data_IF_792122402620
#
_entry.id   IF_792122402620
#
_cell.length_a   1.000
_cell.length_b   1.000
_cell.length_c   1.000
_cell.angle_alpha   90.00
_cell.angle_beta   90.00
_cell.angle_gamma   90.00
#
_symmetry.space_group_name_H-M   'P 1'
#
loop_
_entity.id
_entity.type
_entity.pdbx_description
1 polymer ?
#
# COMPACT_ATOMS: atom_id res chain seq x y z
N UNK A 1 -10.88 -22.89 4.52
CA UNK A 1 -9.94 -23.38 5.49
C UNK A 1 -9.61 -21.75 5.68
N UNK A 2 -9.74 -21.49 7.24
CA UNK A 2 -9.72 -19.90 7.35
C UNK A 2 -8.11 -20.09 7.90
N UNK A 3 -6.92 -19.15 7.55
CA UNK A 3 -5.95 -19.30 8.52
C UNK A 3 -5.73 -17.83 8.88
N UNK A 4 -5.78 -18.05 10.05
CA UNK A 4 -5.59 -17.04 11.57
C UNK A 4 -4.42 -16.69 11.78
N UNK A 5 -3.86 -16.05 10.88
CA UNK A 5 -2.44 -15.06 10.70
C UNK A 5 -2.67 -13.95 12.17
N UNK A 6 -2.41 -13.88 12.74
CA UNK A 6 -2.15 -12.83 14.08
C UNK A 6 -0.61 -11.79 13.58
N UNK A 7 -0.98 -10.77 12.59
CA UNK A 7 -0.36 -10.31 12.02
C UNK A 7 -0.02 -8.73 12.88
N UNK A 8 1.28 -9.03 14.11
CA UNK A 8 1.57 -7.71 15.20
C UNK A 8 2.05 -6.19 14.12
N UNK A 9 1.49 -5.54 13.64
CA UNK A 9 1.41 -4.35 13.23
C UNK A 9 2.10 -3.70 13.53
N UNK A 10 3.38 -3.32 13.53
CA UNK A 10 4.34 -2.12 14.04
C UNK A 10 4.07 -0.53 13.87
N UNK A 11 3.41 0.32 14.72
CA UNK A 11 3.42 1.65 14.63
C UNK A 11 3.94 2.15 15.27
N UNK A 12 4.80 3.12 14.38
CA UNK A 12 6.24 3.49 14.63
C UNK A 12 5.98 4.81 15.35
N UNK A 13 4.43 5.10 15.74
CA UNK A 13 3.98 6.77 16.37
C UNK A 13 4.10 6.96 17.50
N UNK A 14 4.05 6.25 18.23
CA UNK A 14 3.79 5.94 19.57
C UNK A 14 5.32 5.60 20.81
N UNK A 15 6.16 6.85 21.15
CA UNK A 15 7.20 6.35 21.52
C UNK A 15 6.59 5.37 23.32
N UNK A 16 5.67 4.35 23.46
CA UNK A 16 5.90 3.50 25.01
C UNK A 16 4.94 2.31 24.25
N UNK A 17 5.12 1.29 24.72
CA UNK A 17 5.21 -0.03 24.73
C UNK A 17 4.11 0.21 26.12
N UNK A 18 2.79 -1.35 26.48
CA UNK A 18 2.60 -1.36 25.44
C UNK A 18 0.77 -2.02 25.71
N UNK A 19 0.58 -2.28 24.57
CA UNK A 19 -0.99 -3.60 24.79
C UNK A 19 -0.84 -3.88 23.66
N UNK A 20 -0.92 -5.56 23.83
CA UNK A 20 -1.38 -6.86 22.63
C UNK A 20 -2.71 -6.35 22.20
N UNK A 21 -2.89 -5.05 21.60
CA UNK A 21 -3.93 -4.79 20.46
C UNK A 21 -4.01 -6.42 19.10
N UNK A 22 -5.25 -7.78 19.55
CA UNK A 22 -5.16 -8.59 18.47
C UNK A 22 -5.65 -8.16 17.36
N UNK A 23 -5.18 -7.63 16.59
CA UNK A 23 -5.79 -8.06 15.18
C UNK A 23 -5.84 -9.05 14.44
N UNK A 24 -7.03 -9.62 14.72
CA UNK A 24 -7.75 -11.40 14.44
C UNK A 24 -7.74 -10.48 12.46
N UNK A 25 -6.49 -10.75 12.07
CA UNK A 25 -6.45 -10.23 10.73
C UNK A 25 -7.52 -11.51 9.91
N UNK A 26 -8.56 -11.92 10.17
CA UNK A 26 -9.22 -12.83 9.11
C UNK A 26 -9.37 -12.31 8.00
N UNK A 27 -7.94 -12.93 6.81
CA UNK A 27 -7.90 -12.55 5.58
C UNK A 27 -8.71 -13.74 5.01
N UNK A 28 -9.75 -13.15 4.28
CA UNK A 28 -10.78 -14.33 3.26
C UNK A 28 -9.44 -14.54 1.92
N UNK A 29 -9.47 -16.06 1.80
CA UNK A 29 -8.55 -16.52 0.83
C UNK A 29 -9.03 -16.04 -0.21
N UNK A 30 -10.06 -14.82 -0.76
CA UNK A 30 -10.91 -14.53 -1.90
C UNK A 30 -10.42 -13.29 -2.52
N UNK A 31 -8.97 -13.21 -2.84
CA UNK A 31 -8.85 -11.90 -3.93
C UNK A 31 -9.02 -10.12 -3.70
N UNK A 32 -9.38 -9.53 -2.01
CA UNK A 32 -9.67 -8.71 -1.53
C UNK A 32 -8.38 -8.01 -2.12
N UNK A 33 -8.85 -6.69 -2.83
CA UNK A 33 -7.43 -5.32 -2.50
C UNK A 33 -7.39 -5.62 -1.05
N UNK A 34 -6.07 -5.43 -0.84
CA UNK A 34 -6.39 -5.10 0.90
C UNK A 34 -6.10 -3.69 0.69
N UNK A 35 -7.07 -3.54 1.69
CA UNK A 35 -7.54 -1.71 1.45
C UNK A 35 -6.53 -1.78 2.79
N UNK A 36 -5.37 -1.74 3.44
CA UNK A 36 -4.46 -0.67 3.94
C UNK A 36 -5.40 0.47 4.07
N UNK A 37 -6.53 0.91 4.92
CA UNK A 37 -6.17 2.19 5.42
C UNK A 37 -4.57 2.66 6.14
N UNK A 38 -3.51 3.14 5.77
CA UNK A 38 -2.61 3.55 6.08
C UNK A 38 -2.64 5.00 6.55
N UNK A 39 -3.58 4.99 7.41
CA UNK A 39 -3.60 6.69 8.53
C UNK A 39 -2.32 6.63 9.00
N UNK A 40 -1.46 7.13 8.08
CA UNK A 40 -0.73 8.18 8.95
C UNK A 40 -1.44 9.59 8.98
N UNK A 41 -1.66 10.02 10.21
CA UNK A 41 -2.54 11.11 10.99
C UNK A 41 -1.23 12.24 10.22
N UNK A 42 -1.22 13.52 9.34
CA UNK A 42 -0.71 14.16 9.27
C UNK A 42 0.67 14.05 8.61
N UNK A 43 0.69 14.27 7.08
CA UNK A 43 1.25 14.88 6.27
C UNK A 43 0.85 15.51 4.83
N UNK A 44 0.31 16.42 4.89
CA UNK A 44 -0.02 17.02 3.73
C UNK A 44 0.81 17.17 2.76
N UNK A 45 2.34 16.95 3.02
CA UNK A 45 3.49 17.10 2.39
C UNK A 45 3.52 15.99 1.60
N UNK A 46 2.97 14.53 1.70
CA UNK A 46 2.84 13.53 1.23
C UNK A 46 2.10 13.54 -0.49
N UNK A 47 0.99 14.07 -0.12
CA UNK A 47 -0.28 13.86 -1.38
C UNK A 47 -1.04 12.61 -0.91
N UNK A 48 -0.50 11.52 -0.66
CA UNK A 48 -0.82 10.39 -0.38
C UNK A 48 -2.45 10.22 -0.04
N UNK A 49 -3.06 9.33 -0.35
CA UNK A 49 -4.37 8.72 0.06
C UNK A 49 -4.34 7.94 1.34
N UNK A 50 -5.54 8.22 2.16
CA UNK A 50 -5.27 7.35 3.18
C UNK A 50 -6.00 5.80 2.37
N UNK A 51 -6.35 5.73 1.17
CA UNK A 51 -6.54 4.36 0.50
C UNK A 51 -5.12 4.15 -0.11
N UNK A 52 -4.45 2.56 0.44
CA UNK A 52 -3.72 2.09 -0.76
C UNK A 52 -4.30 0.67 -0.87
N UNK A 53 -3.93 -0.17 -1.91
CA UNK A 53 -4.42 -1.02 -2.18
C UNK A 53 -2.87 -2.31 -2.37
N UNK A 54 -2.72 -3.45 -2.02
CA UNK A 54 -1.72 -4.48 -2.32
C UNK A 54 -2.39 -5.85 -3.01
N UNK A 55 -2.41 -6.37 -4.24
CA UNK A 55 -2.33 -7.67 -4.47
C UNK A 55 -1.15 -9.14 -3.76
N UNK A 56 -1.74 -9.74 -3.26
CA UNK A 56 -0.96 -11.01 -2.89
C UNK A 56 -1.48 -12.08 -4.19
N UNK A 57 -0.29 -12.66 -4.76
CA UNK A 57 -0.97 -13.93 -5.64
C UNK A 57 -1.10 -15.05 -4.35
N UNK A 58 -1.83 -15.73 -5.21
CA UNK A 58 -1.89 -17.17 -4.48
C UNK A 58 -0.87 -17.89 -4.11
N UNK A 59 0.15 -17.98 -4.42
CA UNK A 59 1.07 -18.59 -4.15
C UNK A 59 2.01 -17.77 -3.15
N UNK A 60 1.87 -16.59 -2.87
CA UNK A 60 2.85 -15.81 -2.15
C UNK A 60 1.79 -15.85 -0.55
N UNK A 61 0.43 -16.35 -0.85
CA UNK A 61 -0.61 -15.95 0.16
C UNK A 61 -0.32 -17.40 0.85
N UNK A 62 0.39 -18.63 0.03
CA UNK A 62 1.03 -19.76 0.50
C UNK A 62 1.95 -20.17 0.92
N UNK A 63 2.82 -18.81 1.15
CA UNK A 63 4.30 -18.85 1.78
C UNK A 63 5.41 -19.04 0.99
N UNK A 64 5.07 -18.63 -0.06
CA UNK A 64 5.78 -18.00 -0.89
C UNK A 64 6.87 -17.04 -0.76
N UNK A 65 7.41 -16.60 -0.51
CA UNK A 65 8.77 -15.34 -0.90
C UNK A 65 8.48 -14.71 -2.24
N UNK A 66 7.74 -13.42 -1.72
CA UNK A 66 7.18 -12.68 -3.55
C UNK A 66 8.30 -11.40 -3.96
N UNK A 67 8.80 -11.09 -4.83
CA UNK A 67 8.90 -10.13 -5.11
C UNK A 67 7.90 -8.91 -5.58
N UNK A 68 8.29 -7.89 -4.98
CA UNK A 68 6.92 -6.33 -4.96
C UNK A 68 7.11 -5.74 -6.26
N UNK A 69 5.85 -5.62 -7.57
CA UNK A 69 5.79 -4.38 -8.09
C UNK A 69 5.22 -3.15 -7.60
N UNK A 70 5.46 -2.08 -7.67
CA UNK A 70 4.85 -0.56 -7.48
C UNK A 70 4.63 -0.12 -9.13
N UNK A 71 2.43 -0.32 -8.98
CA UNK A 71 2.02 -0.03 -10.12
C UNK A 71 1.72 1.49 -9.39
N UNK A 72 2.01 2.87 -10.20
CA UNK A 72 1.23 4.27 -9.77
C UNK A 72 0.56 4.40 -10.98
N UNK A 73 -1.12 4.74 -10.48
CA UNK A 73 -1.73 5.89 -11.41
C UNK A 73 -1.61 7.11 -11.84
N UNK A 74 -1.91 7.09 -13.19
CA UNK A 74 -2.01 8.81 -13.46
C UNK A 74 -2.72 9.92 -12.99
N UNK A 75 -2.98 10.98 -13.61
CA UNK A 75 -3.84 11.41 -13.09
C UNK A 75 -5.28 11.26 -12.95
N UNK A 76 -6.04 11.52 -12.18
CA UNK A 76 -7.31 11.15 -12.18
C UNK A 76 -7.67 9.77 -12.16
N UNK A 77 -6.77 8.84 -12.45
CA UNK A 77 -6.93 7.51 -12.34
C UNK A 77 -7.31 6.68 -10.98
N UNK A 78 -6.96 7.79 -9.53
CA UNK A 78 -6.89 7.33 -8.48
C UNK A 78 -8.40 7.11 -7.80
N UNK A 79 -8.13 6.37 -6.47
CA UNK A 79 -9.44 5.33 -6.07
C UNK A 79 -10.62 6.64 -6.21
N UNK A 80 -10.17 8.21 -5.40
CA UNK A 80 -11.64 8.94 -5.57
C UNK A 80 -12.50 9.38 -7.25
N UNK A 81 -11.84 8.99 -7.57
CA UNK A 81 -11.94 9.44 -9.57
C UNK A 81 -12.53 8.10 -10.23
N UNK A 82 -11.75 6.62 -10.16
CA UNK A 82 -12.09 5.89 -11.32
C UNK A 82 -12.60 4.21 -10.03
N UNK A 83 -12.34 4.94 -8.89
CA UNK A 83 -12.87 4.06 -8.15
C UNK A 83 -11.72 2.33 -8.05
N UNK A 84 -11.79 1.42 -8.30
CA UNK A 84 -11.02 0.13 -8.17
C UNK A 84 -10.49 -0.12 -9.59
N UNK A 85 -10.68 0.74 -10.56
CA UNK A 85 -10.25 0.64 -12.18
C UNK A 85 -9.21 0.26 -12.69
N UNK A 86 -8.72 1.27 -11.85
CA UNK A 86 -6.87 1.19 -12.27
C UNK A 86 -6.14 -0.22 -12.08
N UNK A 87 -6.58 -0.40 -10.73
CA UNK A 87 -6.32 -1.72 -10.04
C UNK A 87 -7.03 -2.64 -10.93
N UNK A 88 -8.12 -2.94 -11.32
CA UNK A 88 -8.66 -4.15 -11.42
C UNK A 88 -8.82 -4.23 -13.47
N UNK A 89 -8.51 -3.42 -14.30
CA UNK A 89 -8.32 -3.63 -15.45
C UNK A 89 -7.07 -2.93 -16.19
N UNK A 90 -6.21 -2.76 -15.56
CA UNK A 90 -4.96 -2.57 -16.23
C UNK A 90 -4.29 -3.86 -16.66
N UNK A 91 -4.99 -5.02 -16.43
CA UNK A 91 -4.26 -6.33 -16.33
C UNK A 91 -2.73 -6.95 -15.26
N UNK A 92 -2.65 -5.57 -14.29
CA UNK A 92 -1.83 -5.87 -13.06
C UNK A 92 -2.01 -7.08 -12.64
N UNK A 93 -3.04 -7.68 -11.92
CA UNK A 93 -3.55 -8.37 -10.94
C UNK A 93 -3.36 -10.03 -11.66
N UNK A 94 -3.70 -10.32 -13.07
CA UNK A 94 -3.16 -11.14 -14.21
C UNK A 94 -1.61 -11.56 -14.21
N UNK A 95 -1.08 -10.56 -14.76
CA UNK A 95 0.54 -10.53 -14.62
C UNK A 95 0.80 -10.53 -13.15
N UNK A 96 0.43 -10.25 -11.93
CA UNK A 96 1.01 -10.32 -10.97
C UNK A 96 0.67 -12.16 -10.22
N UNK A 97 -0.72 -12.72 -10.34
CA UNK A 97 -0.66 -14.45 -10.24
C UNK A 97 -0.14 -15.21 -11.16
N UNK A 98 0.13 -14.87 -11.88
CA UNK A 98 0.91 -15.58 -13.03
C UNK A 98 2.14 -15.76 -12.79
N UNK A 99 3.17 -14.37 -12.32
CA UNK A 99 4.40 -14.41 -11.57
C UNK A 99 4.89 -14.28 -10.18
N UNK A 100 3.76 -14.98 -9.61
CA UNK A 100 3.97 -14.50 -8.26
C UNK A 100 4.74 -13.26 -7.77
N UNK A 101 3.82 -12.26 -8.28
CA UNK A 101 4.64 -10.63 -8.25
C UNK A 101 3.42 -10.09 -7.09
N UNK A 102 3.47 -9.91 -5.97
CA UNK A 102 2.97 -8.60 -5.45
C UNK A 102 2.72 -7.88 -5.72
N UNK A 103 1.68 -6.88 -6.09
CA UNK A 103 1.73 -5.62 -7.27
C UNK A 103 1.23 -4.71 -5.64
N UNK A 104 1.74 -3.49 -5.36
CA UNK A 104 1.38 -2.53 -4.85
C UNK A 104 1.09 -1.27 -5.36
N UNK A 105 -0.08 -0.59 -4.76
CA UNK A 105 -0.69 0.20 -5.93
C UNK A 105 -1.53 1.48 -4.52
N UNK A 106 -0.09 2.45 -4.62
CA UNK A 106 -0.58 3.24 -3.66
C UNK A 106 -1.69 4.67 -3.91
N UNK A 107 -1.97 5.13 -3.26
CA UNK A 107 -2.94 6.57 -4.20
C UNK A 107 -2.53 7.52 -3.66
N UNK A 108 -3.18 8.53 -4.63
CA UNK A 108 -2.67 10.27 -4.28
C UNK A 108 -4.31 10.81 -4.19
N UNK A 109 -4.62 11.33 -2.80
CA UNK A 109 -5.60 12.21 -2.22
C UNK A 109 -5.30 13.53 -3.16
N UNK A 110 -6.72 14.18 -4.07
CA UNK A 110 -7.19 15.18 -4.71
C UNK A 110 -7.10 16.18 -3.93
N UNK A 111 -6.28 17.44 -4.07
CA UNK A 111 -6.08 18.37 -3.20
C UNK A 111 -6.85 19.70 -4.06
N UNK A 112 -8.12 20.44 -3.22
CA UNK A 112 -8.29 21.89 -3.80
C UNK A 112 -7.49 22.93 -3.49
N UNK A 113 -6.87 23.30 -2.15
CA UNK A 113 -6.16 23.96 -0.95
C UNK A 113 -4.73 24.10 -1.71
N UNK A 114 -4.12 25.07 -1.40
CA UNK A 114 -2.67 25.01 -1.70
C UNK A 114 -1.72 24.00 -0.63
N UNK A 115 -0.91 23.00 -1.77
CA UNK A 115 -0.63 22.97 -2.70
C UNK A 115 -1.96 22.14 -3.69
N UNK A 116 -2.53 23.02 -4.65
CA UNK A 116 -3.49 22.84 -5.49
C UNK A 116 -2.84 21.28 -6.45
N UNK A 117 -3.85 20.42 -6.14
CA UNK A 117 -3.92 19.15 -7.02
C UNK A 117 -4.31 18.39 -7.24
N UNK A 118 -5.57 19.23 -7.68
CA UNK A 118 -7.29 19.10 -8.09
C UNK A 118 -7.12 17.70 -8.54
N UNK A 119 -6.37 16.96 -9.25
CA UNK A 119 -6.41 15.97 -10.72
C UNK A 119 -5.60 14.59 -9.94
N UNK A 120 -5.45 14.91 -8.88
CA UNK A 120 -4.78 13.77 -7.85
C UNK A 120 -3.28 13.21 -8.48
N UNK A 121 -2.44 13.98 -9.07
CA UNK A 121 -1.24 13.75 -9.58
C UNK A 121 -0.04 13.16 -8.28
N UNK A 122 0.44 12.26 -8.74
CA UNK A 122 2.05 12.11 -8.14
C UNK A 122 2.92 13.77 -8.54
N UNK A 123 3.32 13.97 -7.27
CA UNK A 123 4.06 15.10 -7.28
C UNK A 123 5.75 14.81 -7.92
N UNK A 124 5.39 15.71 -9.40
CA UNK A 124 6.77 15.67 -10.43
C UNK A 124 6.70 16.94 -10.83
N UNK A 125 6.13 17.94 -10.20
CA UNK A 125 6.93 19.41 -10.35
C UNK A 125 6.94 19.96 -9.43
N UNK A 126 7.22 19.27 -8.05
CA UNK A 126 7.29 20.22 -6.96
C UNK A 126 6.62 20.60 -6.15
N UNK A 127 4.89 20.34 -6.15
CA UNK A 127 4.12 20.84 -5.56
C UNK A 127 4.00 20.80 -3.77
N UNK A 128 4.50 19.56 -3.58
CA UNK A 128 4.72 19.11 -2.01
C UNK A 128 5.50 19.39 -1.17
N UNK A 129 7.00 19.73 -1.90
CA UNK A 129 8.44 19.81 -1.87
C UNK A 129 9.45 20.45 -3.04
N UNK A 130 9.67 21.04 -2.74
CA UNK A 130 11.27 21.12 -3.20
C UNK A 130 12.09 20.59 -3.80
N UNK A 131 12.15 19.14 -3.13
CA UNK A 131 13.19 18.35 -3.48
C UNK A 131 12.42 16.90 -3.77
N UNK A 132 11.20 16.68 -3.92
CA UNK A 132 10.07 16.04 -4.88
C UNK A 132 10.95 14.74 -5.42
N UNK A 133 11.92 15.09 -6.11
CA UNK A 133 12.52 13.77 -6.97
C UNK A 133 13.73 13.05 -6.26
N UNK A 134 13.23 13.58 -5.37
CA UNK A 134 14.91 12.67 -4.32
C UNK A 134 14.47 11.45 -3.25
N UNK A 135 15.28 10.93 -3.03
CA UNK A 135 14.98 9.48 -1.84
C UNK A 135 13.90 9.84 -0.79
N UNK A 136 14.81 11.38 -0.36
CA UNK A 136 13.93 11.92 1.03
C UNK A 136 12.94 12.93 0.28
N UNK A 137 12.42 12.97 -0.56
CA UNK A 137 10.90 13.43 -0.70
C UNK A 137 10.09 13.00 0.16
N UNK A 138 9.03 13.62 0.56
CA UNK A 138 7.60 13.49 1.71
C UNK A 138 6.91 11.94 0.60
N UNK A 139 6.99 12.21 -0.60
CA UNK A 139 6.21 11.01 -1.40
C UNK A 139 7.15 10.28 -1.44
N UNK A 140 7.75 10.10 -1.96
CA UNK A 140 9.06 9.02 -1.98
C UNK A 140 9.07 7.99 -0.73
N UNK A 141 9.62 8.65 0.17
CA UNK A 141 9.63 8.01 1.25
C UNK A 141 8.80 7.61 2.02
N UNK A 142 7.35 8.37 2.15
CA UNK A 142 6.19 7.32 2.63
C UNK A 142 6.09 6.38 1.72
N UNK A 143 5.85 6.33 0.07
CA UNK A 143 5.43 5.45 -0.85
C UNK A 143 6.97 3.87 -0.15
N UNK A 144 8.06 4.50 0.17
CA UNK A 144 9.39 3.53 0.51
C UNK A 144 8.99 2.39 1.61
N UNK A 145 8.35 3.63 2.88
CA UNK A 145 7.67 2.97 4.07
C UNK A 145 6.46 1.53 3.96
N UNK A 146 5.51 2.08 3.05
CA UNK A 146 4.37 1.17 2.63
C UNK A 146 5.15 -0.02 1.81
N UNK A 147 5.94 0.20 1.23
CA UNK A 147 6.74 -1.11 0.65
C UNK A 147 7.16 -2.27 1.12
N UNK A 148 8.32 -1.63 2.32
CA UNK A 148 8.63 -1.92 3.73
C UNK A 148 7.43 -2.68 4.67
N UNK A 149 6.07 -1.97 4.87
CA UNK A 149 4.76 -3.36 5.22
C UNK A 149 4.61 -4.24 4.26
N UNK A 150 4.36 -3.98 3.49
CA UNK A 150 4.13 -5.13 2.19
C UNK A 150 4.94 -6.14 2.07
N UNK A 151 6.15 -6.01 1.98
CA UNK A 151 7.18 -6.84 2.75
C UNK A 151 7.17 -7.30 3.90
N UNK A 152 6.94 -6.61 5.02
CA UNK A 152 6.29 -7.42 6.69
C UNK A 152 5.25 -8.44 6.52
N UNK A 153 4.52 -7.89 5.60
CA UNK A 153 2.81 -8.44 5.63
C UNK A 153 3.13 -9.92 4.92
N UNK A 154 4.42 -10.52 3.65
CA UNK A 154 4.90 -11.45 3.30
C UNK A 154 5.56 -12.23 4.11
N UNK A 155 6.08 -11.63 4.96
CA UNK A 155 7.28 -12.54 5.72
C UNK A 155 6.69 -13.03 6.56
N UNK A 156 5.31 -12.37 7.02
CA UNK A 156 4.45 -12.71 8.34
C UNK A 156 3.72 -14.08 7.12
N UNK A 157 3.51 -13.98 6.69
CA UNK A 157 2.71 -15.11 6.06
C UNK A 157 3.20 -15.98 5.54
N UNK A 158 4.33 -15.69 5.40
CA UNK A 158 5.37 -17.28 4.82
C UNK A 158 5.97 -17.81 6.20
N UNK A 159 6.07 -17.35 7.14
CA UNK A 159 6.45 -17.82 8.47
C UNK A 159 5.19 -18.59 9.18
N UNK A 160 4.01 -18.13 8.85
CA UNK A 160 2.75 -18.57 9.86
C UNK A 160 2.48 -19.82 8.65
N UNK A 161 2.36 -19.90 7.45
CA UNK A 161 2.25 -20.98 6.86
C UNK A 161 3.53 -22.37 6.74
N UNK A 162 4.69 -21.62 6.94
CA UNK A 162 5.89 -22.54 7.53
C UNK A 162 5.90 -22.98 8.99
N UNK A 163 4.73 -23.41 9.78
CA UNK A 163 4.33 -23.64 10.98
C UNK A 163 3.42 -24.82 11.32
#
# INVERSE_FOLDING_TARGET
>A
KWISATISLYNPTTWNWPTSGLFNLTLPITTVPFEAQLADTYSFSSGLDDYGFAYFPSACTKGQKCPIHVALHGCRQGKRFIGDTFITKTGYLEVAELNNLIVFFPQISPTTTSPMNPMGCWDWWGANAPNYATKIAPQMSKIKQMIQTVRMINRAIVTAVSR
#
